data_IF_664997431463
#
_entry.id   IF_664997431463
#
_cell.length_a   1.000
_cell.length_b   1.000
_cell.length_c   1.000
_cell.angle_alpha   90.00
_cell.angle_beta   90.00
_cell.angle_gamma   90.00
#
_symmetry.space_group_name_H-M   'P 1'
#
loop_
_entity.id
_entity.type
_entity.pdbx_description
1 polymer ?
#
# COMPACT_ATOMS: atom_id res chain seq x y z
N UNK A 1 -3.62 16.26 -12.35
CA UNK A 1 -3.32 15.23 -11.61
C UNK A 1 -1.82 15.75 -10.72
N UNK A 2 -0.75 16.46 -11.20
CA UNK A 2 0.11 16.42 -10.10
C UNK A 2 -0.78 17.37 -9.17
N UNK A 3 -1.07 18.26 -8.80
CA UNK A 3 -2.12 19.40 -7.87
C UNK A 3 -2.75 18.48 -6.91
N UNK A 4 -3.27 17.35 -7.32
CA UNK A 4 -4.30 16.36 -5.99
C UNK A 4 -3.30 15.41 -5.29
N UNK A 5 -2.41 15.34 -6.18
CA UNK A 5 -1.59 14.25 -5.56
C UNK A 5 -0.68 15.10 -4.63
N UNK A 6 -0.29 16.22 -4.40
CA UNK A 6 0.66 17.39 -3.89
C UNK A 6 -0.35 18.09 -2.48
N UNK A 7 -1.78 18.05 -2.42
CA UNK A 7 -2.38 18.12 -1.39
C UNK A 7 -2.65 17.02 -0.85
N UNK A 8 -3.13 15.85 -1.50
CA UNK A 8 -2.90 14.52 -0.77
C UNK A 8 -1.68 14.29 0.32
N UNK A 9 -0.51 14.29 -0.50
CA UNK A 9 0.26 14.32 0.30
C UNK A 9 0.79 15.26 1.63
N UNK A 10 0.06 16.43 1.32
CA UNK A 10 0.33 17.13 2.30
C UNK A 10 -0.66 17.01 3.65
N UNK A 11 -1.99 16.58 3.51
CA UNK A 11 -2.39 16.01 4.63
C UNK A 11 -1.74 15.22 5.61
N UNK A 12 -2.07 15.20 7.07
CA UNK A 12 -1.26 14.96 8.48
C UNK A 12 -1.27 13.49 8.75
N UNK A 13 -2.61 12.51 7.94
CA UNK A 13 -2.70 11.33 7.57
C UNK A 13 -1.88 10.84 5.99
N UNK A 14 -1.62 11.28 5.21
CA UNK A 14 -0.34 10.64 4.57
C UNK A 14 0.69 10.56 4.26
N UNK A 15 1.11 12.29 5.59
CA UNK A 15 2.22 11.85 6.02
C UNK A 15 3.10 10.53 6.99
N UNK A 16 1.67 11.17 7.82
CA UNK A 16 1.71 9.34 8.77
C UNK A 16 1.66 8.51 8.44
N UNK A 17 1.18 7.67 7.33
CA UNK A 17 1.61 6.68 6.25
C UNK A 17 2.65 6.35 5.87
N UNK A 18 2.58 7.40 5.19
CA UNK A 18 4.26 7.08 4.90
C UNK A 18 5.62 7.48 6.12
N UNK A 19 5.53 8.26 7.45
CA UNK A 19 6.10 8.13 7.80
C UNK A 19 6.35 6.33 8.68
N UNK A 20 4.76 5.94 8.87
CA UNK A 20 4.63 4.29 9.19
C UNK A 20 5.33 3.69 8.08
N UNK A 21 5.21 3.43 6.77
CA UNK A 21 5.96 2.60 6.06
C UNK A 21 7.55 2.76 6.27
N UNK A 22 7.93 4.16 6.36
CA UNK A 22 8.96 4.32 6.11
C UNK A 22 9.96 3.55 7.54
N UNK A 23 9.11 3.39 8.68
CA UNK A 23 9.68 3.19 9.76
C UNK A 23 9.98 1.47 9.79
N UNK A 24 9.09 1.19 9.38
CA UNK A 24 8.31 -0.29 9.51
C UNK A 24 9.76 -0.72 8.15
N UNK A 25 9.50 -0.51 7.26
CA UNK A 25 10.48 -0.97 5.93
C UNK A 25 12.35 -0.33 6.90
N UNK A 26 12.12 0.41 7.74
CA UNK A 26 14.22 0.67 8.20
C UNK A 26 13.67 0.02 9.29
N UNK A 27 12.98 -0.63 9.89
CA UNK A 27 12.53 -2.24 10.89
C UNK A 27 12.99 -3.30 10.28
N UNK A 28 12.46 -3.60 9.21
CA UNK A 28 12.74 -4.73 8.53
C UNK A 28 13.65 -4.88 8.21
N UNK A 29 14.41 -3.78 7.53
CA UNK A 29 15.69 -3.38 6.93
C UNK A 29 16.50 -3.96 7.77
N UNK A 30 16.65 -3.47 8.87
CA UNK A 30 17.99 -3.32 10.00
C UNK A 30 18.24 -5.15 10.35
N UNK A 31 16.54 -5.48 10.73
CA UNK A 31 16.51 -6.98 10.74
C UNK A 31 16.69 -8.08 9.82
N UNK A 32 16.91 -7.89 8.45
CA UNK A 32 17.35 -8.24 7.75
C UNK A 32 18.58 -8.49 7.65
N UNK A 33 19.66 -7.31 7.76
CA UNK A 33 20.98 -6.83 7.96
C UNK A 33 21.50 -7.75 9.13
N UNK A 34 21.01 -7.43 10.65
CA UNK A 34 21.04 -8.48 12.06
C UNK A 34 21.07 -10.22 11.40
N UNK A 35 20.33 -10.17 10.85
CA UNK A 35 20.24 -11.86 10.64
C UNK A 35 21.05 -12.07 9.56
N UNK A 36 21.26 -11.38 8.37
CA UNK A 36 22.30 -11.93 7.59
C UNK A 36 23.76 -11.89 8.45
N UNK A 37 24.12 -10.89 9.01
CA UNK A 37 25.41 -10.87 9.96
C UNK A 37 25.23 -11.92 11.00
N UNK A 38 24.53 -12.67 11.78
CA UNK A 38 24.57 -13.24 12.67
C UNK A 38 24.26 -14.89 11.78
N UNK A 39 23.34 -14.92 11.04
CA UNK A 39 23.29 -16.05 10.11
C UNK A 39 24.34 -16.40 9.05
N UNK A 40 24.97 -15.68 8.29
CA UNK A 40 25.20 -15.59 6.92
C UNK A 40 24.49 -16.11 6.36
N UNK A 41 25.10 -16.50 5.09
CA UNK A 41 24.32 -16.55 3.60
C UNK A 41 23.33 -17.41 3.37
N UNK A 42 23.16 -18.04 4.56
CA UNK A 42 21.67 -18.88 4.58
C UNK A 42 20.61 -18.38 5.48
N UNK A 43 20.80 -17.74 5.70
CA UNK A 43 19.37 -16.34 6.31
C UNK A 43 18.36 -16.44 5.97
N UNK A 44 16.80 -16.62 5.91
CA UNK A 44 16.12 -17.03 5.40
C UNK A 44 15.21 -15.91 5.61
N UNK A 45 15.50 -15.10 4.67
CA UNK A 45 15.03 -13.33 4.56
C UNK A 45 13.84 -13.23 3.56
N UNK A 46 13.23 -14.27 2.94
CA UNK A 46 12.10 -14.37 2.01
C UNK A 46 10.86 -14.50 3.06
N UNK A 47 10.70 -14.85 4.37
CA UNK A 47 9.54 -14.82 5.64
C UNK A 47 9.74 -13.71 5.94
N UNK A 48 10.78 -13.18 6.36
CA UNK A 48 11.09 -11.50 7.09
C UNK A 48 10.38 -10.61 5.91
N UNK A 49 10.79 -10.56 4.86
CA UNK A 49 9.90 -9.41 3.59
C UNK A 49 8.62 -10.04 3.50
N UNK A 50 8.15 -11.05 3.57
CA UNK A 50 6.72 -11.62 3.39
C UNK A 50 5.73 -10.80 4.40
N UNK A 51 6.48 -11.16 5.73
CA UNK A 51 5.76 -10.40 7.31
C UNK A 51 5.81 -9.13 7.13
N UNK A 52 6.97 -8.30 6.75
CA UNK A 52 7.27 -6.66 6.91
C UNK A 52 6.36 -6.20 5.40
N UNK A 53 6.15 -6.80 4.37
CA UNK A 53 4.69 -6.45 3.03
C UNK A 53 3.73 -7.05 4.04
N UNK A 54 2.97 -7.53 4.58
CA UNK A 54 1.78 -7.47 5.02
C UNK A 54 1.36 -6.26 6.18
N UNK A 55 2.86 -6.09 7.10
CA UNK A 55 2.67 -5.07 7.99
C UNK A 55 2.63 -3.47 7.49
N UNK A 56 3.68 -3.24 6.25
CA UNK A 56 3.40 -2.09 5.61
C UNK A 56 2.14 -1.92 4.99
N UNK A 57 2.06 -2.72 4.31
CA UNK A 57 0.62 -2.63 3.51
C UNK A 57 -0.82 -2.33 4.56
N UNK A 58 -1.00 -3.36 5.81
CA UNK A 58 -1.69 -2.87 7.26
C UNK A 58 -1.37 -1.12 7.33
N UNK A 59 -0.52 -0.97 7.98
CA UNK A 59 0.12 -0.04 8.40
C UNK A 59 0.29 1.17 7.89
N UNK A 60 0.51 1.46 6.59
CA UNK A 60 0.88 2.16 5.79
C UNK A 60 -0.19 2.93 5.30
N UNK A 61 -1.05 2.21 4.74
CA UNK A 61 -2.22 1.62 3.41
C UNK A 61 -3.39 2.31 4.68
N UNK A 62 -3.82 1.69 6.01
CA UNK A 62 -4.55 2.04 6.52
C UNK A 62 -4.73 4.13 6.92
N UNK A 63 -3.78 4.78 6.93
CA UNK A 63 -4.15 6.29 7.36
C UNK A 63 -4.27 6.92 5.71
N UNK A 64 -2.91 6.15 4.70
CA UNK A 64 -3.57 6.68 3.63
C UNK A 64 -5.03 7.09 2.99
N UNK A 65 -5.52 5.63 2.93
CA UNK A 65 -6.63 5.34 2.70
C UNK A 65 -7.44 5.66 3.31
N UNK A 66 -7.63 5.67 4.51
CA UNK A 66 -8.76 7.02 5.36
C UNK A 66 -8.30 8.25 4.85
N UNK A 67 -7.22 8.69 5.07
CA UNK A 67 -7.35 9.92 3.71
C UNK A 67 -8.12 10.21 2.72
N UNK A 68 -7.67 9.15 1.58
CA UNK A 68 -8.20 8.98 0.42
C UNK A 68 -9.59 8.80 0.79
N UNK A 69 -10.81 8.74 1.93
CA UNK A 69 -11.86 8.31 1.39
C UNK A 69 -12.69 9.53 3.05
N UNK A 70 -11.72 10.64 2.93
CA UNK A 70 -12.36 12.12 3.45
C UNK A 70 -12.83 12.80 2.17
N UNK A 71 -13.92 13.54 2.60
CA UNK A 71 -14.15 14.72 1.58
C UNK A 71 -14.13 15.27 0.71
N UNK A 72 -13.05 15.49 0.05
CA UNK A 72 -12.12 16.30 -0.67
C UNK A 72 -13.17 16.96 -1.40
N UNK A 73 -14.37 16.20 -1.94
CA UNK A 73 -15.14 17.05 -2.86
C UNK A 73 -15.92 18.49 -1.91
N UNK A 74 -16.21 18.71 -0.92
CA UNK A 74 -16.29 19.76 -0.17
C UNK A 74 -15.01 20.46 0.34
N UNK A 75 -13.77 20.01 0.53
CA UNK A 75 -12.85 20.87 1.20
C UNK A 75 -12.61 21.45 -0.44
N UNK A 76 -12.27 21.05 -1.64
CA UNK A 76 -12.09 22.05 -2.64
C UNK A 76 -12.74 22.55 -3.37
N UNK A 77 -14.27 22.46 -2.92
CA UNK A 77 -15.34 23.60 -3.10
C UNK A 77 -15.30 24.70 -2.24
N UNK A 78 -14.80 24.05 -0.99
CA UNK A 78 -14.43 25.42 0.19
C UNK A 78 -13.55 26.07 -0.37
N UNK A 79 -12.57 25.80 -1.02
CA UNK A 79 -10.88 26.46 -1.49
C UNK A 79 -11.53 27.13 -2.81
N UNK A 80 -12.47 26.90 -3.67
CA UNK A 80 -12.88 27.46 -4.77
C UNK A 80 -12.15 26.79 -5.71
N UNK A 81 -11.19 25.90 -5.84
CA UNK A 81 -11.27 24.82 -7.26
C UNK A 81 -11.97 24.46 -8.27
N UNK A 82 -13.01 24.40 -7.76
CA UNK A 82 -13.81 23.72 -9.07
C UNK A 82 -14.75 24.76 -9.57
N UNK A 83 -14.56 26.36 -8.73
CA UNK A 83 -14.73 27.29 -9.90
C UNK A 83 -13.49 27.70 -10.91
N UNK A 84 -12.51 27.10 -10.48
CA UNK A 84 -10.91 27.97 -10.81
C UNK A 84 -11.11 27.00 -12.08
N UNK A 85 -11.37 25.68 -11.91
CA UNK A 85 -11.42 24.35 -12.80
C UNK A 85 -12.00 24.81 -13.99
N UNK A 86 -13.28 25.18 -13.85
CA UNK A 86 -14.46 25.75 -14.53
C UNK A 86 -14.08 27.02 -15.85
N UNK A 87 -13.34 28.05 -14.93
CA UNK A 87 -12.86 28.82 -15.73
C UNK A 87 -11.89 28.68 -16.75
N UNK A 88 -11.18 27.41 -16.72
CA UNK A 88 -10.60 26.51 -17.62
C UNK A 88 -11.18 25.62 -18.42
N UNK A 89 -12.63 25.95 -18.56
CA UNK A 89 -13.04 24.98 -19.38
C UNK A 89 -13.13 23.51 -18.86
N UNK A 90 -12.16 23.04 -17.51
CA UNK A 90 -12.78 21.62 -17.27
C UNK A 90 -13.96 21.21 -16.72
N UNK A 91 -14.13 19.97 -17.47
CA UNK A 91 -15.56 19.61 -16.99
C UNK A 91 -15.79 18.58 -15.20
N UNK A 92 -16.32 18.80 -14.72
CA UNK A 92 -16.27 18.23 -13.20
C UNK A 92 -16.42 16.82 -13.17
N UNK A 93 -16.61 15.94 -14.25
CA UNK A 93 -16.56 14.55 -14.26
C UNK A 93 -14.12 14.25 -14.17
N UNK A 94 -14.13 15.53 -15.31
CA UNK A 94 -12.98 14.68 -15.23
C UNK A 94 -12.11 15.30 -14.03
N UNK A 95 -12.35 15.95 -13.20
CA UNK A 95 -11.86 16.07 -11.99
C UNK A 95 -12.19 14.93 -10.98
N UNK A 96 -12.80 14.14 -11.10
CA UNK A 96 -13.47 13.26 -10.60
C UNK A 96 -12.58 11.70 -10.59
N UNK A 97 -12.38 12.23 -11.94
CA UNK A 97 -11.37 10.65 -12.48
C UNK A 97 -10.04 11.05 -11.83
N UNK A 98 -9.65 12.38 -11.98
CA UNK A 98 -8.16 12.63 -11.82
C UNK A 98 -8.09 12.45 -10.14
N UNK A 99 -9.29 12.98 -9.33
CA UNK A 99 -9.12 12.83 -8.10
C UNK A 99 -9.20 10.95 -7.57
N UNK A 100 -10.04 10.20 -8.31
CA UNK A 100 -9.68 8.95 -8.06
C UNK A 100 -8.73 7.98 -8.27
N UNK A 101 -7.79 8.41 -9.72
CA UNK A 101 -6.27 8.08 -10.06
C UNK A 101 -5.31 8.20 -9.00
N UNK A 102 -5.46 9.70 -8.66
CA UNK A 102 -4.62 10.37 -7.32
C UNK A 102 -4.66 9.63 -6.28
N UNK A 103 -5.51 9.08 -5.69
CA UNK A 103 -6.01 8.35 -4.65
C UNK A 103 -5.15 6.93 -4.54
N UNK A 104 -5.37 6.10 -5.40
CA UNK A 104 -4.75 5.08 -6.48
C UNK A 104 -3.40 5.24 -6.25
N UNK A 105 -2.48 5.91 -6.78
CA UNK A 105 -1.29 6.54 -6.92
C UNK A 105 -0.60 6.85 -5.66
N UNK A 106 -1.37 7.52 -5.25
CA UNK A 106 -0.73 7.69 -3.28
C UNK A 106 -0.50 6.93 -2.75
N UNK A 107 -1.48 5.93 -2.54
CA UNK A 107 -1.58 4.81 -1.89
C UNK A 107 -0.41 3.61 -2.43
N UNK A 108 -0.84 3.60 -3.32
CA UNK A 108 0.23 2.52 -4.38
C UNK A 108 1.80 2.91 -3.84
N UNK A 109 1.92 4.39 -4.42
CA UNK A 109 3.54 4.85 -3.63
C UNK A 109 3.53 4.62 -2.03
N UNK A 110 2.57 4.77 -1.10
CA UNK A 110 3.04 4.95 0.14
C UNK A 110 3.50 3.32 0.48
N UNK A 111 2.63 2.30 -0.18
CA UNK A 111 3.11 0.72 0.00
C UNK A 111 4.72 0.34 -0.73
N UNK A 112 4.29 0.74 -1.86
CA UNK A 112 5.61 0.52 -3.37
C UNK A 112 6.83 0.92 -2.22
N UNK A 113 6.71 2.28 -2.26
CA UNK A 113 8.06 2.57 -1.56
C UNK A 113 9.12 1.95 -0.80
N UNK A 114 8.04 1.78 1.13
CA UNK A 114 9.10 1.06 1.50
C UNK A 114 9.11 -0.01 1.17
N UNK A 115 8.54 -0.99 0.45
CA UNK A 115 8.61 -2.54 0.37
C UNK A 115 9.71 -2.73 -1.10
N UNK A 116 9.69 -1.57 -1.98
CA UNK A 116 10.79 -1.45 -3.17
C UNK A 116 12.54 -1.27 -2.09
N UNK A 117 12.33 -0.20 -1.25
CA UNK A 117 13.59 0.11 -0.26
C UNK A 117 13.83 -0.70 0.53
N UNK A 118 12.89 -2.20 0.90
CA UNK A 118 13.02 -3.64 1.74
C UNK A 118 13.70 -4.42 1.20
N UNK A 119 13.49 -4.04 -0.42
CA UNK A 119 13.53 -4.85 -1.55
C UNK A 119 15.15 -4.93 -1.95
N UNK A 120 15.47 -3.83 -2.11
CA UNK A 120 16.70 -3.78 -2.66
C UNK A 120 17.94 -4.10 -1.47
N UNK A 121 17.00 -3.35 -0.32
CA UNK A 121 18.79 -3.88 0.99
C UNK A 121 18.38 -5.34 0.54
N UNK A 122 17.75 -6.29 0.97
CA UNK A 122 17.68 -7.84 0.32
C UNK A 122 18.42 -8.13 -1.24
N UNK A 123 18.65 -7.28 -1.90
CA UNK A 123 19.03 -7.56 -3.44
C UNK A 123 20.63 -7.24 -3.23
N UNK A 124 21.29 -6.64 -2.46
CA UNK A 124 22.32 -5.56 -2.29
C UNK A 124 23.35 -6.96 -0.85
N UNK A 125 22.22 -7.39 0.06
CA UNK A 125 22.70 -8.39 0.87
C UNK A 125 23.05 -9.52 0.10
N UNK A 126 22.72 -9.44 -1.01
CA UNK A 126 23.05 -11.48 -1.95
C UNK A 126 24.53 -10.95 -2.24
N UNK A 127 24.66 -13.03 -1.82
CA UNK A 127 26.77 -12.94 -2.17
C UNK A 127 26.60 -13.31 -3.35
N UNK A 128 25.65 -13.54 -4.35
CA UNK A 128 25.32 -14.47 -5.66
C UNK A 128 24.40 -13.94 -6.54
N UNK A 129 25.19 -13.80 -8.22
CA UNK A 129 24.20 -13.15 -8.86
C UNK A 129 23.14 -13.99 -9.13
N UNK A 130 22.70 -15.32 -8.87
CA UNK A 130 21.88 -15.83 -9.19
C UNK A 130 20.18 -15.83 -7.75
N UNK A 131 21.33 -15.27 -7.01
CA UNK A 131 20.61 -14.88 -5.72
C UNK A 131 19.75 -13.59 -5.79
N UNK A 132 20.77 -12.70 -6.25
CA UNK A 132 20.32 -11.57 -6.43
C UNK A 132 19.55 -11.20 -7.71
N UNK A 133 19.35 -12.04 -9.10
CA UNK A 133 18.21 -11.94 -9.94
C UNK A 133 16.83 -12.57 -9.30
N UNK A 134 17.07 -13.64 -8.28
CA UNK A 134 15.79 -14.12 -7.61
C UNK A 134 15.14 -13.21 -7.04
N UNK A 135 15.85 -12.12 -6.11
CA UNK A 135 15.37 -11.31 -5.02
C UNK A 135 14.60 -10.40 -6.06
N UNK A 136 15.21 -10.00 -7.55
CA UNK A 136 14.74 -9.33 -8.29
C UNK A 136 13.39 -9.47 -8.81
N UNK A 137 12.96 -10.58 -9.12
CA UNK A 137 12.08 -11.27 -9.23
C UNK A 137 11.38 -10.84 -8.50
N UNK A 138 11.57 -11.73 -7.15
CA UNK A 138 10.50 -10.75 -5.86
C UNK A 138 9.91 -9.73 -5.93
N UNK A 139 11.30 -8.61 -5.86
CA UNK A 139 10.70 -7.47 -6.08
C UNK A 139 9.71 -6.59 -6.89
N UNK A 140 9.88 -7.27 -8.44
CA UNK A 140 8.86 -7.52 -9.00
C UNK A 140 7.64 -7.74 -8.72
N UNK A 141 7.31 -8.94 -7.92
CA UNK A 141 6.51 -9.18 -7.43
C UNK A 141 5.78 -8.15 -6.40
N UNK A 142 6.83 -7.78 -5.46
CA UNK A 142 5.75 -6.85 -4.74
C UNK A 142 5.91 -5.56 -5.23
N UNK A 143 6.36 -4.91 -6.24
CA UNK A 143 5.58 -4.09 -7.05
C UNK A 143 3.95 -4.39 -7.43
N UNK A 144 4.32 -5.66 -8.15
CA UNK A 144 2.72 -5.89 -8.68
C UNK A 144 1.70 -5.93 -7.50
N UNK A 145 1.78 -6.44 -6.45
CA UNK A 145 1.06 -6.64 -5.57
C UNK A 145 0.61 -5.01 -4.60
N UNK A 146 1.68 -4.53 -4.72
CA UNK A 146 1.34 -2.62 -4.17
C UNK A 146 0.94 -2.21 -5.13
N UNK A 147 1.00 -2.23 -6.31
CA UNK A 147 -0.31 -1.58 -7.27
C UNK A 147 -1.55 -2.30 -7.15
N UNK A 148 -2.02 -3.45 -7.21
CA UNK A 148 -2.93 -4.08 -6.81
C UNK A 148 -3.68 -3.92 -5.63
N UNK A 149 -2.71 -3.61 -4.85
CA UNK A 149 -3.22 -2.99 -3.26
C UNK A 149 -3.51 -1.42 -3.47
N UNK A 150 -2.76 -0.50 -3.75
CA UNK A 150 -2.80 0.88 -4.10
C UNK A 150 -4.48 1.23 -5.08
N UNK A 151 -4.87 0.07 -5.99
CA UNK A 151 -6.10 0.04 -7.02
C UNK A 151 -7.31 -0.50 -6.12
N UNK A 152 -6.75 -1.54 -5.08
CA UNK A 152 -8.11 -1.95 -4.51
C UNK A 152 -8.37 -1.08 -3.71
N UNK A 153 -7.82 -0.86 -2.64
CA UNK A 153 -7.85 0.33 -1.37
C UNK A 153 -7.98 1.78 -2.37
N UNK A 154 -7.45 2.12 -3.10
CA UNK A 154 -8.11 3.17 -3.79
C UNK A 154 -9.34 3.67 -4.53
N UNK A 155 -9.74 2.17 -4.96
CA UNK A 155 -11.09 2.50 -5.52
C UNK A 155 -12.11 1.72 -3.94
N UNK A 156 -11.47 1.59 -3.23
CA UNK A 156 -12.79 1.38 -1.86
C UNK A 156 -13.12 2.80 -1.48
N UNK A 157 -11.54 3.36 -1.20
CA UNK A 157 -11.72 4.59 -0.36
C UNK A 157 -12.41 6.01 -1.31
N UNK A 158 -12.24 5.80 -2.70
CA UNK A 158 -13.27 6.90 -3.65
C UNK A 158 -14.34 6.58 -3.69
N UNK A 159 -14.87 5.35 -3.62
CA UNK A 159 -16.66 4.85 -3.41
C UNK A 159 -16.71 4.97 -1.99
N UNK A 160 -16.26 5.00 -1.20
CA UNK A 160 -16.86 5.05 0.22
C UNK A 160 -16.85 6.62 0.29
N UNK A 161 -16.02 7.64 -0.04
CA UNK A 161 -15.94 9.17 -0.07
C UNK A 161 -17.38 9.71 -0.74
N UNK A 162 -17.64 8.67 -2.54
CA UNK A 162 -18.61 9.23 -3.00
C UNK A 162 -20.48 8.86 -2.06
N UNK A 163 -20.13 7.34 -1.60
CA UNK A 163 -21.55 7.70 -1.05
C UNK A 163 -21.68 8.04 0.47
N UNK A 164 -20.66 7.91 0.91
CA UNK A 164 -20.64 8.55 2.74
C UNK A 164 -20.47 10.27 2.58
N UNK A 165 -19.96 10.97 2.12
CA UNK A 165 -19.73 12.54 2.19
C UNK A 165 -18.77 12.59 3.41
N UNK A 166 -19.19 13.51 3.89
CA UNK A 166 -18.96 13.61 5.01
C UNK A 166 -18.36 12.45 6.21
N UNK A 167 -19.13 10.93 6.39
CA UNK A 167 -19.37 9.52 6.75
C UNK A 167 -18.37 9.00 5.76
N UNK A 168 -17.33 9.30 4.87
CA UNK A 168 -17.10 8.57 3.82
C UNK A 168 -15.94 7.56 4.76
N UNK A 169 -14.82 8.03 6.10
CA UNK A 169 -14.19 7.83 6.62
C UNK A 169 -14.48 6.87 7.28
N UNK A 170 -16.20 6.94 8.30
CA UNK A 170 -16.77 5.32 8.97
C UNK A 170 -17.34 4.50 8.05
N UNK A 171 -17.66 4.95 6.77
CA UNK A 171 -18.18 3.81 5.60
C UNK A 171 -17.34 3.05 5.41
N UNK A 172 -15.79 3.80 5.10
CA UNK A 172 -14.51 3.17 4.82
C UNK A 172 -14.45 1.88 5.82
N UNK A 173 -14.17 2.41 6.88
CA UNK A 173 -13.84 1.45 8.52
C UNK A 173 -14.99 0.13 8.77
N UNK A 174 -16.41 0.78 8.05
CA UNK A 174 -17.03 -0.32 8.37
C UNK A 174 -17.06 -1.38 6.99
N UNK A 175 -16.76 -0.94 6.04
CA UNK A 175 -16.36 -1.83 4.58
C UNK A 175 -15.38 -2.57 4.94
N UNK A 176 -14.32 -2.53 5.56
CA UNK A 176 -13.10 -3.30 5.39
C UNK A 176 -12.92 -3.39 6.54
N UNK A 177 -13.19 -3.03 8.32
CA UNK A 177 -12.67 -3.54 9.62
C UNK A 177 -13.85 -4.62 9.85
N UNK A 178 -15.77 -4.34 9.79
CA UNK A 178 -16.17 -5.36 10.27
C UNK A 178 -16.32 -6.60 9.17
N UNK A 179 -16.12 -6.91 7.73
CA UNK A 179 -15.90 -7.76 7.21
C UNK A 179 -14.68 -8.97 7.63
N UNK A 180 -13.59 -8.13 7.79
CA UNK A 180 -12.63 -8.84 8.46
C UNK A 180 -12.37 -9.44 9.89
N UNK A 181 -12.95 -8.34 10.48
CA UNK A 181 -13.28 -8.93 11.83
C UNK A 181 -14.57 -10.59 12.13
N UNK A 182 -15.30 -9.94 11.08
CA UNK A 182 -16.42 -11.26 10.59
C UNK A 182 -15.60 -12.26 10.23
N UNK A 183 -14.79 -12.08 9.23
CA UNK A 183 -13.65 -13.30 8.62
C UNK A 183 -13.15 -14.05 9.10
N UNK A 184 -12.15 -13.20 10.28
CA UNK A 184 -11.43 -13.47 11.42
C UNK A 184 -12.19 -14.64 12.53
N UNK A 185 -13.43 -14.06 12.58
CA UNK A 185 -14.36 -14.47 13.89
C UNK A 185 -14.49 -16.36 12.78
N UNK A 186 -14.98 -16.13 11.91
CA UNK A 186 -15.48 -17.54 11.18
C UNK A 186 -14.35 -18.29 10.96
N UNK A 187 -13.11 -17.98 11.09
CA UNK A 187 -12.12 -18.73 10.69
C UNK A 187 -11.96 -18.57 9.33
N UNK A 188 -12.16 -18.22 8.50
CA UNK A 188 -12.27 -17.34 6.62
C UNK A 188 -11.93 -16.56 6.18
N UNK A 189 -10.60 -16.01 7.33
CA UNK A 189 -10.04 -15.11 7.04
C UNK A 189 -9.51 -14.71 5.27
N UNK A 190 -9.48 -15.68 4.87
CA UNK A 190 -9.32 -15.71 3.01
C UNK A 190 -10.15 -14.62 2.12
N UNK A 191 -11.75 -14.71 2.42
CA UNK A 191 -12.54 -14.19 2.27
C UNK A 191 -12.77 -12.62 2.36
N UNK A 192 -12.10 -11.91 3.41
CA UNK A 192 -11.55 -10.37 3.03
C UNK A 192 -10.91 -9.81 2.69
N UNK A 193 -10.81 -8.38 2.40
CA UNK A 193 -9.98 -7.60 1.48
C UNK A 193 -8.41 -7.68 1.98
N UNK A 194 -8.08 -7.84 3.73
CA UNK A 194 -7.10 -7.87 3.69
C UNK A 194 -6.67 -9.74 3.87
N UNK A 195 -7.33 -10.16 4.09
CA UNK A 195 -6.95 -11.47 3.69
C UNK A 195 -7.02 -12.15 2.05
N UNK A 196 -7.17 -11.66 1.12
CA UNK A 196 -6.64 -11.68 -0.01
C UNK A 196 -5.53 -11.12 -0.74
N UNK A 197 -5.33 -10.35 -0.06
CA UNK A 197 -4.02 -9.62 0.02
C UNK A 197 -3.12 -9.98 0.46
N UNK A 198 -3.26 -11.04 1.83
CA UNK A 198 -2.30 -11.64 2.31
C UNK A 198 -2.30 -13.19 1.66
N UNK A 199 -3.10 -13.49 1.31
CA UNK A 199 -3.42 -14.28 0.24
C UNK A 199 -2.04 -14.60 -0.79
N UNK A 200 -2.46 -13.40 -1.51
CA UNK A 200 -1.72 -12.88 -3.02
C UNK A 200 -0.37 -13.09 -2.23
N UNK A 201 0.06 -12.25 -1.30
CA UNK A 201 1.28 -12.28 -0.85
C UNK A 201 2.05 -14.04 -0.45
N UNK A 202 1.10 -14.60 0.46
CA UNK A 202 1.70 -15.75 0.52
C UNK A 202 2.14 -16.82 -0.74
N UNK A 203 1.55 -16.35 -1.46
CA UNK A 203 1.35 -17.26 -3.28
C UNK A 203 2.93 -16.75 -3.61
N UNK A 204 3.50 -15.47 -3.56
CA UNK A 204 4.13 -14.50 -4.19
C UNK A 204 5.77 -15.18 -2.95
N UNK A 205 5.58 -15.09 -1.44
CA UNK A 205 6.69 -15.92 -0.79
C UNK A 205 6.76 -17.40 -1.55
N UNK A 206 6.20 -18.09 -1.47
CA UNK A 206 6.22 -19.40 -1.62
C UNK A 206 6.88 -19.48 -3.27
N UNK A 207 6.65 -18.36 -4.15
CA UNK A 207 7.54 -18.86 -5.76
C UNK A 207 8.13 -18.18 -5.22
N UNK A 208 8.98 -17.35 -4.08
CA UNK A 208 10.31 -16.89 -4.06
C UNK A 208 11.00 -17.86 -3.52
N UNK A 209 10.73 -18.78 -2.83
CA UNK A 209 11.06 -19.80 -2.08
C UNK A 209 11.38 -21.03 -2.95
N UNK A 210 10.33 -21.44 -3.76
CA UNK A 210 10.33 -22.83 -4.51
C UNK A 210 11.57 -22.84 -6.38
N UNK A 211 12.67 -22.24 -5.61
CA UNK A 211 13.70 -22.47 -6.37
C UNK A 211 14.76 -23.33 -5.57
N UNK A 212 15.36 -23.13 -4.36
CA UNK A 212 16.27 -23.45 -4.07
C UNK A 212 16.47 -25.20 -4.41
N UNK A 213 17.08 -26.01 -4.93
CA UNK A 213 17.74 -27.16 -5.09
C UNK A 213 18.30 -27.30 -3.37
N UNK A 214 17.77 -28.96 -2.77
CA UNK A 214 18.27 -29.88 -1.88
C UNK A 214 19.27 -30.00 -2.34
#
# INVERSE_FOLDING_TARGET
MALSRARLGRTTLSRAGLACGALLGAVFATLAIVLRATEGTSAPLEGLVGLGAASITLLAAAPTTLAAASDRTAEDREAGIEALAATRGLRARSLHVVRWVASMLQIGRAIALPLVGLALVTVALSSSGSMALRRVVFALGLLAFSAVAGITLGTLAAFSARLGGRRGRVLLVAIVVVPWMLAELAGRGSYSIPGALSALLSILVAAGRGGAPA
#
